data_IF_063697408640
#
_entry.id   IF_063697408640
#
_cell.length_a   1.000
_cell.length_b   1.000
_cell.length_c   1.000
_cell.angle_alpha   90.00
_cell.angle_beta   90.00
_cell.angle_gamma   90.00
#
_symmetry.space_group_name_H-M   'P 1'
#
loop_
_entity.id
_entity.type
_entity.pdbx_description
1 polymer ?
#
# COMPACT_ATOMS: atom_id res chain seq x y z
N UNK A 1 -8.58 42.52 -13.65
CA UNK A 1 -7.72 41.53 -13.52
C UNK A 1 -7.97 40.44 -13.35
N UNK A 2 -6.65 40.08 -14.31
CA UNK A 2 -6.65 38.62 -15.23
C UNK A 2 -6.36 37.71 -14.33
N UNK A 3 -7.28 36.78 -13.87
CA UNK A 3 -6.92 35.40 -13.04
C UNK A 3 -5.67 34.68 -14.22
N UNK A 4 -4.61 34.32 -13.34
CA UNK A 4 -3.52 33.31 -14.21
C UNK A 4 -4.27 32.15 -13.15
N UNK A 5 -4.82 31.66 -14.24
CA UNK A 5 -5.18 29.66 -13.86
C UNK A 5 -4.01 29.15 -13.44
N UNK A 6 -3.94 28.37 -11.97
CA UNK A 6 -2.81 28.34 -11.62
C UNK A 6 -2.67 26.93 -12.72
N UNK A 7 -1.74 26.62 -13.39
CA UNK A 7 -1.36 26.13 -14.11
C UNK A 7 -1.03 24.48 -13.18
N UNK A 8 -2.19 23.36 -13.47
CA UNK A 8 -1.93 22.31 -13.51
C UNK A 8 -0.80 21.40 -14.14
N UNK A 9 -0.10 20.99 -12.88
CA UNK A 9 1.23 20.37 -13.58
C UNK A 9 0.92 18.98 -14.28
N UNK A 10 0.05 18.94 -15.69
CA UNK A 10 -0.43 18.16 -16.84
C UNK A 10 -0.04 16.67 -17.28
N UNK A 11 1.34 16.41 -16.19
CA UNK A 11 2.30 15.61 -16.42
C UNK A 11 3.01 15.43 -15.10
N UNK A 12 2.06 14.31 -14.46
CA UNK A 12 2.70 13.28 -13.51
C UNK A 12 4.27 12.15 -14.17
N UNK A 13 5.25 12.44 -14.11
CA UNK A 13 5.73 11.57 -14.51
C UNK A 13 5.17 10.37 -14.17
N UNK A 14 4.96 9.53 -15.46
CA UNK A 14 4.50 8.02 -15.62
C UNK A 14 6.21 7.46 -14.93
N UNK A 15 5.82 6.83 -13.71
CA UNK A 15 7.30 5.92 -13.63
C UNK A 15 7.93 5.05 -14.57
N UNK A 16 8.55 5.07 -15.53
CA UNK A 16 9.03 4.76 -16.73
C UNK A 16 9.86 3.76 -15.93
N UNK A 17 10.38 3.18 -15.00
CA UNK A 17 10.34 1.85 -14.41
C UNK A 17 9.36 0.87 -13.89
N UNK A 18 9.77 -0.17 -14.67
CA UNK A 18 9.31 -1.54 -14.39
C UNK A 18 10.00 -1.80 -13.11
N UNK A 19 9.37 -2.70 -12.56
CA UNK A 19 10.11 -3.25 -11.41
C UNK A 19 10.64 -4.48 -12.03
N UNK A 20 12.04 -4.84 -11.48
CA UNK A 20 12.54 -6.07 -12.53
C UNK A 20 13.77 -5.98 -13.38
N UNK A 21 13.49 -4.83 -13.96
CA UNK A 21 14.65 -4.09 -14.78
C UNK A 21 16.06 -4.06 -14.30
N UNK A 22 16.69 -4.04 -12.98
CA UNK A 22 17.39 -4.16 -11.89
C UNK A 22 17.62 -5.86 -11.28
N UNK A 23 18.34 -6.40 -11.62
CA UNK A 23 18.44 -7.69 -10.34
C UNK A 23 18.92 -7.51 -8.96
N UNK A 24 19.11 -5.99 -8.82
CA UNK A 24 19.29 -5.69 -7.26
C UNK A 24 18.29 -4.59 -6.44
N UNK A 25 16.94 -4.86 -7.52
CA UNK A 25 16.14 -4.28 -6.56
C UNK A 25 15.22 -5.03 -5.51
N UNK A 26 15.21 -3.87 -4.15
CA UNK A 26 14.64 -4.49 -3.17
C UNK A 26 13.08 -3.61 -2.69
N UNK A 27 12.43 -4.89 -2.59
CA UNK A 27 10.65 -4.69 -2.16
C UNK A 27 10.91 -4.04 -0.89
N UNK A 28 9.75 -2.89 -0.67
CA UNK A 28 9.75 -2.46 0.67
C UNK A 28 8.32 -2.95 0.85
N UNK A 29 8.03 -3.78 2.02
CA UNK A 29 6.84 -4.17 2.53
C UNK A 29 6.81 -3.17 3.58
N UNK A 30 5.49 -2.96 3.75
CA UNK A 30 5.12 -1.90 4.46
C UNK A 30 3.79 -2.75 5.65
N UNK A 31 3.60 -3.20 6.81
CA UNK A 31 2.17 -3.54 7.37
C UNK A 31 1.79 -2.30 8.66
N UNK A 32 0.39 -1.98 8.86
CA UNK A 32 -0.29 -1.39 9.99
C UNK A 32 0.62 -1.63 11.48
N UNK A 33 0.09 -3.04 11.27
CA UNK A 33 0.05 -4.15 12.89
C UNK A 33 0.62 -5.10 12.52
N UNK A 34 1.07 -4.82 13.74
CA UNK A 34 1.64 -6.74 14.62
C UNK A 34 1.37 -8.09 13.73
N UNK A 35 -0.31 -8.23 14.10
CA UNK A 35 -1.04 -9.28 13.13
C UNK A 35 -0.81 -9.57 11.50
N UNK A 36 -0.59 -8.26 10.97
CA UNK A 36 -0.05 -8.19 9.60
C UNK A 36 1.40 -8.29 9.49
N UNK A 37 1.97 -7.49 10.15
CA UNK A 37 3.50 -7.99 10.35
C UNK A 37 4.13 -9.04 10.63
N UNK A 38 4.21 -9.73 11.47
CA UNK A 38 4.48 -11.06 11.82
C UNK A 38 4.37 -12.61 10.57
N UNK A 39 3.14 -12.48 9.89
CA UNK A 39 2.90 -13.28 8.92
C UNK A 39 3.98 -13.11 7.98
N UNK A 40 4.26 -12.05 7.34
CA UNK A 40 5.12 -11.57 6.52
C UNK A 40 6.67 -12.25 6.93
N UNK A 41 6.82 -11.22 8.06
CA UNK A 41 8.64 -11.71 9.10
C UNK A 41 8.37 -13.15 8.61
N UNK A 42 7.89 -13.94 9.34
CA UNK A 42 7.75 -15.54 9.55
C UNK A 42 7.83 -16.45 7.95
N UNK A 43 7.72 -15.60 7.03
CA UNK A 43 7.56 -16.18 5.52
C UNK A 43 9.00 -15.83 5.26
N UNK A 44 10.25 -14.88 5.58
CA UNK A 44 11.32 -14.26 5.10
C UNK A 44 12.23 -15.32 5.15
N UNK A 45 13.30 -15.40 4.34
CA UNK A 45 14.58 -16.42 4.70
C UNK A 45 15.80 -15.22 5.40
N UNK A 46 16.42 -15.53 5.76
CA UNK A 46 17.77 -14.73 6.39
C UNK A 46 17.48 -13.25 7.19
N UNK A 47 16.11 -13.58 8.10
CA UNK A 47 14.98 -12.55 8.96
C UNK A 47 15.90 -12.26 9.44
N UNK A 48 16.63 -10.67 9.55
CA UNK A 48 17.36 -10.03 10.60
C UNK A 48 16.60 -8.25 10.78
N UNK A 49 16.39 -8.09 12.23
CA UNK A 49 16.33 -6.97 12.86
C UNK A 49 17.15 -5.45 12.25
N UNK A 50 16.53 -4.53 11.58
CA UNK A 50 17.14 -3.46 11.30
C UNK A 50 16.58 -2.40 12.14
N UNK A 51 17.48 -1.16 12.74
CA UNK A 51 16.77 0.23 13.06
C UNK A 51 16.65 1.04 11.91
N UNK A 52 15.58 1.38 11.90
CA UNK A 52 15.38 2.83 11.20
C UNK A 52 14.96 3.57 11.76
N UNK A 53 15.12 5.10 11.57
CA UNK A 53 14.46 6.40 12.53
C UNK A 53 13.10 6.11 13.11
N UNK A 54 11.96 6.46 13.67
CA UNK A 54 10.62 6.49 14.19
C UNK A 54 9.95 4.80 13.37
N UNK A 55 10.17 3.94 13.10
CA UNK A 55 10.18 2.88 12.99
C UNK A 55 9.76 2.08 13.91
N UNK A 56 8.37 1.39 14.10
CA UNK A 56 8.36 0.35 15.61
C UNK A 56 9.08 -1.27 15.44
N UNK A 57 8.89 -1.56 14.18
CA UNK A 57 9.86 -2.85 13.49
C UNK A 57 10.34 -3.19 12.44
N UNK A 58 11.89 -2.98 11.77
CA UNK A 58 12.37 -3.25 10.69
C UNK A 58 12.73 -4.68 10.49
N UNK A 59 12.79 -5.47 9.61
CA UNK A 59 13.67 -5.93 9.53
C UNK A 59 13.94 -6.49 7.78
N UNK A 60 15.15 -7.04 7.42
CA UNK A 60 15.34 -7.03 5.80
C UNK A 60 15.73 -8.57 6.25
N UNK A 61 14.90 -9.24 4.89
CA UNK A 61 15.13 -10.45 5.03
C UNK A 61 15.09 -10.82 3.10
N UNK A 62 14.76 -12.71 2.55
CA UNK A 62 15.08 -12.86 1.23
C UNK A 62 13.27 -13.63 1.00
N UNK A 63 12.98 -13.60 0.17
CA UNK A 63 11.81 -13.71 -0.63
C UNK A 63 11.75 -14.73 -1.68
N UNK A 64 11.66 -16.13 -2.29
CA UNK A 64 12.10 -15.76 -3.83
C UNK A 64 13.45 -15.53 -4.52
N UNK A 65 14.33 -15.33 -3.55
CA UNK A 65 15.63 -14.51 -4.40
C UNK A 65 15.60 -13.41 -4.14
N UNK A 66 14.64 -12.79 -3.83
CA UNK A 66 14.03 -11.26 -3.74
C UNK A 66 15.05 -10.59 -2.19
N UNK A 67 15.52 -9.40 -2.30
CA UNK A 67 15.88 -9.04 -1.23
C UNK A 67 14.62 -7.91 -0.62
N UNK A 68 14.13 -7.97 0.60
CA UNK A 68 12.75 -7.85 1.27
C UNK A 68 13.60 -6.32 2.49
N UNK A 69 12.97 -5.40 2.51
CA UNK A 69 12.65 -4.58 3.71
C UNK A 69 11.45 -4.56 3.96
N UNK A 70 10.86 -5.01 5.37
CA UNK A 70 9.94 -5.18 5.69
C UNK A 70 9.65 -4.16 6.92
N UNK A 71 8.78 -3.12 7.27
CA UNK A 71 8.51 -2.42 8.16
C UNK A 71 6.91 -2.22 8.97
N UNK A 72 7.31 -2.09 10.24
CA UNK A 72 5.47 -1.70 11.03
C UNK A 72 5.62 -0.21 10.99
N UNK A 73 4.93 -0.23 10.34
CA UNK A 73 4.73 1.46 10.81
C UNK A 73 3.79 2.16 11.84
N UNK A 74 2.42 1.23 12.53
CA UNK A 74 1.62 1.74 13.38
C UNK A 74 0.42 2.16 12.39
N UNK A 75 -0.63 2.52 12.74
CA UNK A 75 -2.00 2.72 12.33
C UNK A 75 -2.25 4.28 11.47
N UNK A 76 -2.59 4.81 10.38
CA UNK A 76 -2.92 5.81 10.00
C UNK A 76 -1.82 6.33 8.83
N UNK A 77 -2.40 7.93 8.13
CA UNK A 77 -1.72 8.25 7.03
C UNK A 77 -0.66 8.82 7.67
N UNK A 78 -0.30 9.51 8.60
CA UNK A 78 1.07 9.71 8.82
C UNK A 78 2.26 9.23 9.17
N UNK A 79 1.72 7.70 9.44
CA UNK A 79 2.67 7.00 10.27
C UNK A 79 3.14 5.86 9.09
N UNK A 80 2.26 5.53 8.07
CA UNK A 80 2.23 4.82 6.41
C UNK A 80 3.16 5.89 5.44
N UNK A 81 3.09 7.40 5.63
CA UNK A 81 3.90 8.34 4.75
C UNK A 81 5.36 8.37 5.21
N UNK A 82 5.38 8.15 7.09
CA UNK A 82 6.89 8.26 7.39
C UNK A 82 7.58 7.18 7.04
N UNK A 83 6.81 5.86 7.43
CA UNK A 83 7.66 4.41 6.84
C UNK A 83 7.90 4.09 5.41
N UNK A 84 7.21 4.82 4.53
CA UNK A 84 7.46 4.96 3.49
C UNK A 84 8.29 5.63 2.87
N UNK A 85 8.32 6.88 3.45
CA UNK A 85 9.70 7.97 3.62
C UNK A 85 10.87 7.45 3.81
N UNK A 86 10.96 6.88 4.84
CA UNK A 86 11.92 6.56 5.80
C UNK A 86 12.65 5.05 4.96
N UNK A 87 11.54 3.89 4.95
CA UNK A 87 11.82 2.54 3.77
C UNK A 87 12.60 3.23 2.42
N UNK A 88 11.88 4.38 1.54
CA UNK A 88 12.83 4.79 0.02
C UNK A 88 13.96 5.33 0.85
N UNK A 89 14.29 6.05 1.31
CA UNK A 89 15.21 7.48 1.89
C UNK A 89 16.59 6.30 2.26
N UNK A 90 16.32 5.93 3.48
CA UNK A 90 17.34 4.63 4.38
C UNK A 90 17.60 3.26 3.75
N UNK A 91 16.16 2.93 3.31
CA UNK A 91 15.92 1.31 3.43
C UNK A 91 17.52 0.60 2.26
N UNK A 92 17.94 1.20 1.39
CA UNK A 92 18.89 0.74 0.36
C UNK A 92 20.38 0.46 1.39
N UNK A 93 20.54 1.45 1.82
CA UNK A 93 21.63 1.43 3.05
C UNK A 93 21.54 0.04 3.95
N UNK A 94 20.18 0.10 4.22
CA UNK A 94 20.41 -0.96 5.79
C UNK A 94 20.29 -2.50 5.07
N UNK A 95 19.86 -2.72 3.72
CA UNK A 95 19.76 -4.03 2.91
C UNK A 95 20.81 -4.21 2.75
N UNK A 96 22.02 -3.19 1.95
CA UNK A 96 23.33 -3.36 1.80
C UNK A 96 24.38 -3.81 2.75
N UNK A 97 24.25 -3.22 3.99
CA UNK A 97 25.14 -3.81 5.60
C UNK A 97 24.95 -5.37 5.67
N UNK A 98 24.67 -5.97 5.34
CA UNK A 98 24.20 -7.52 5.52
C UNK A 98 25.04 -8.59 4.69
N UNK A 99 24.59 -8.64 3.31
CA UNK A 99 25.63 -9.68 2.62
C UNK A 99 24.85 -10.03 1.10
N UNK A 100 24.70 -8.75 0.50
CA UNK A 100 24.69 -8.79 -1.00
C UNK A 100 25.74 -8.41 -1.55
N UNK A 101 25.92 -9.72 -2.13
CA UNK A 101 27.48 -9.74 -3.31
C UNK A 101 27.62 -8.73 -4.43
N UNK A 102 25.74 -8.05 -4.64
CA UNK A 102 26.06 -6.85 -5.05
C UNK A 102 27.05 -5.02 -4.40
N UNK A 103 28.12 -5.18 -5.12
CA UNK A 103 28.68 -3.77 -4.30
C UNK A 103 28.17 -1.89 -4.10
N UNK A 104 26.85 -2.15 -4.50
CA UNK A 104 26.13 -1.35 -4.95
C UNK A 104 25.00 -1.41 -3.90
N UNK A 105 24.18 -0.13 -3.29
CA UNK A 105 23.18 -0.42 -2.39
C UNK A 105 22.10 -0.47 -3.40
N UNK A 106 21.15 -1.48 -3.06
CA UNK A 106 19.96 -2.17 -4.23
C UNK A 106 18.93 -0.65 -3.98
N UNK A 107 18.59 -0.31 -5.07
CA UNK A 107 17.68 0.63 -5.33
C UNK A 107 15.90 0.20 -4.95
N UNK A 108 15.31 0.70 -4.49
CA UNK A 108 13.68 0.07 -4.35
C UNK A 108 13.15 0.33 -5.53
N UNK A 109 12.96 -1.00 -5.54
CA UNK A 109 12.08 -1.27 -6.73
C UNK A 109 10.46 -0.98 -7.17
N UNK A 110 9.96 -1.35 -5.46
CA UNK A 110 8.14 -1.46 -5.34
C UNK A 110 8.09 -0.86 -3.87
N UNK A 111 6.68 -0.25 -3.78
CA UNK A 111 6.59 -0.57 -2.77
C UNK A 111 5.10 -0.95 -2.30
N UNK A 112 4.58 -1.95 -1.47
CA UNK A 112 3.69 -3.07 -1.25
C UNK A 112 3.05 -2.39 -0.01
N UNK A 113 1.70 -2.13 -0.04
CA UNK A 113 1.19 -2.03 1.59
C UNK A 113 0.20 -3.36 1.41
N UNK A 114 0.66 -4.01 3.47
CA UNK A 114 -0.16 -5.10 3.07
C UNK A 114 -0.75 -5.10 4.24
N UNK A 115 -1.92 -5.77 4.64
CA UNK A 115 -2.95 -5.67 5.67
C UNK A 115 -4.58 -6.22 5.32
N UNK A 116 -5.38 -5.83 6.16
CA UNK A 116 -6.22 -6.31 5.91
C UNK A 116 -7.26 -5.25 5.59
N UNK A 117 -8.17 -5.18 5.32
CA UNK A 117 -9.22 -3.88 4.92
C UNK A 117 -10.94 -4.43 5.33
N UNK A 118 -11.94 -3.62 5.21
CA UNK A 118 -13.18 -3.51 4.99
C UNK A 118 -13.83 -2.99 3.87
N UNK A 119 -14.55 -3.67 2.97
CA UNK A 119 -15.10 -3.76 1.82
C UNK A 119 -16.60 -3.64 1.64
N UNK A 120 -17.16 -2.65 0.80
CA UNK A 120 -18.61 -1.96 0.47
C UNK A 120 -18.98 -3.72 0.04
N UNK A 121 -20.34 -3.55 0.90
CA UNK A 121 -21.46 -4.58 0.16
C UNK A 121 -21.45 -4.99 -1.53
N UNK A 122 -21.42 -6.22 -1.73
CA UNK A 122 -21.39 -7.00 -2.98
C UNK A 122 -20.41 -6.62 -4.15
N UNK A 123 -19.25 -6.24 -3.54
CA UNK A 123 -17.35 -6.36 -4.34
C UNK A 123 -16.90 -6.93 -3.89
N UNK A 124 -16.65 -7.16 -2.94
CA UNK A 124 -15.81 -9.03 -2.58
C UNK A 124 -16.79 -9.00 -1.42
N UNK A 125 -15.95 -10.37 -1.30
CA UNK A 125 -16.91 -11.24 0.31
C UNK A 125 -15.46 -11.49 1.29
N UNK A 126 -15.57 -11.54 2.72
CA UNK A 126 -14.35 -12.39 3.35
C UNK A 126 -13.98 -13.06 3.70
N UNK A 127 -12.51 -12.95 3.71
CA UNK A 127 -11.46 -14.04 2.70
C UNK A 127 -10.79 -13.67 1.79
N UNK A 128 -12.13 -13.16 0.98
CA UNK A 128 -11.13 -12.81 -0.17
C UNK A 128 -9.95 -11.73 -0.32
N UNK A 129 -8.83 -11.94 -1.25
CA UNK A 129 -7.54 -11.10 -1.94
C UNK A 129 -8.42 -9.73 -2.78
N UNK A 130 -8.00 -9.05 -2.35
CA UNK A 130 -7.98 -7.95 -3.04
C UNK A 130 -6.86 -6.98 -3.22
N UNK A 131 -6.53 -5.81 -4.51
CA UNK A 131 -5.93 -5.35 -4.51
C UNK A 131 -6.08 -3.72 -5.12
N UNK A 132 -5.17 -2.84 -4.83
CA UNK A 132 -5.54 -1.12 -5.33
C UNK A 132 -5.30 -1.19 -6.78
N UNK A 133 -6.58 -0.87 -7.28
CA UNK A 133 -6.45 -0.64 -8.95
C UNK A 133 -6.21 0.74 -9.00
N UNK A 134 -6.58 1.45 -7.55
CA UNK A 134 -6.55 2.89 -7.80
C UNK A 134 -6.66 3.18 -6.38
N UNK A 135 -5.76 4.05 -5.88
CA UNK A 135 -6.03 4.54 -4.39
C UNK A 135 -6.19 6.27 -4.26
N UNK A 136 -7.80 6.47 -3.39
CA UNK A 136 -7.77 8.20 -3.48
C UNK A 136 -7.75 8.66 -1.77
N UNK A 137 -7.21 9.46 -1.48
CA UNK A 137 -7.54 10.42 -0.05
C UNK A 137 -8.61 10.70 -0.14
N UNK A 138 -9.44 9.84 0.90
CA UNK A 138 -10.80 9.94 1.15
C UNK A 138 -10.83 11.36 1.94
N UNK A 139 -10.16 11.62 2.87
CA UNK A 139 -10.09 12.89 3.58
C UNK A 139 -9.67 14.18 3.24
N UNK A 140 -9.30 14.45 2.08
CA UNK A 140 -8.52 15.24 1.23
C UNK A 140 -9.89 16.29 0.40
N UNK A 141 -9.89 17.17 0.74
CA UNK A 141 -11.65 18.10 -0.24
C UNK A 141 -10.99 19.03 -0.19
N UNK A 142 -10.34 19.83 -1.94
CA UNK A 142 -10.54 20.82 -2.15
C UNK A 142 -11.19 21.24 -3.33
N UNK A 143 -12.68 20.55 -3.80
CA UNK A 143 -13.54 20.84 -4.21
C UNK A 143 -14.27 22.24 -4.37
N UNK A 144 -14.02 23.17 -3.65
CA UNK A 144 -14.51 24.80 -3.42
C UNK A 144 -13.30 25.63 -4.27
N UNK A 145 -12.21 24.74 -4.66
CA UNK A 145 -11.20 25.48 -5.10
C UNK A 145 -10.99 24.60 -6.32
N UNK A 146 -12.32 24.21 -7.10
CA UNK A 146 -12.19 23.23 -8.42
C UNK A 146 -11.05 21.89 -8.49
N UNK A 147 -10.72 21.94 -7.50
CA UNK A 147 -10.07 20.20 -7.71
C UNK A 147 -11.06 19.40 -7.18
N UNK A 148 -10.68 17.97 -8.05
CA UNK A 148 -11.41 16.54 -7.76
C UNK A 148 -11.38 16.34 -6.43
N UNK A 149 -12.71 15.41 -5.73
CA UNK A 149 -12.50 14.72 -4.60
C UNK A 149 -11.33 14.60 -4.40
N UNK A 150 -10.61 14.15 -3.45
CA UNK A 150 -9.55 13.42 -2.96
C UNK A 150 -7.89 13.94 -3.63
N UNK A 151 -8.24 14.95 -4.47
CA UNK A 151 -6.61 15.25 -5.58
C UNK A 151 -6.27 16.43 -4.31
N UNK A 152 -4.90 15.64 -4.09
CA UNK A 152 -3.73 16.62 -3.66
C UNK A 152 -3.40 17.85 -5.16
N UNK A 153 -3.21 18.60 -4.88
CA UNK A 153 -2.57 20.06 -5.39
C UNK A 153 -1.43 19.75 -5.97
N UNK A 154 -1.48 19.48 -7.35
CA UNK A 154 -0.22 19.25 -8.12
C UNK A 154 0.02 17.60 -8.77
N UNK A 155 -0.79 17.10 -7.73
CA UNK A 155 -0.52 15.70 -7.99
C UNK A 155 -2.29 15.15 -8.93
N UNK A 156 -2.37 13.62 -9.26
CA UNK A 156 -3.11 13.42 -10.40
C UNK A 156 -4.73 12.97 -8.57
N UNK A 157 -5.64 12.75 -9.46
CA UNK A 157 -7.30 12.22 -8.63
C UNK A 157 -6.80 10.91 -8.44
N UNK A 158 -6.53 10.69 -7.28
CA UNK A 158 -6.05 9.34 -6.84
C UNK A 158 -4.60 9.15 -7.45
N UNK A 159 -4.05 7.56 -6.95
CA UNK A 159 -3.15 7.02 -7.30
C UNK A 159 -3.24 5.59 -8.11
N UNK A 160 -2.77 5.19 -9.28
CA UNK A 160 -2.89 4.01 -9.79
C UNK A 160 -2.04 2.92 -9.25
N UNK A 161 -2.82 1.83 -8.83
CA UNK A 161 -1.78 0.40 -9.02
C UNK A 161 -0.44 0.54 -9.94
N UNK A 162 0.25 -0.41 -9.61
CA UNK A 162 1.49 -0.30 -10.65
C UNK A 162 1.02 -1.91 -11.68
N UNK A 163 1.37 -1.51 -13.18
CA UNK A 163 0.50 -2.09 -13.85
C UNK A 163 0.99 -3.82 -14.24
N UNK A 164 1.85 -3.76 -13.52
CA UNK A 164 3.00 -5.24 -13.74
C UNK A 164 2.56 -5.91 -12.22
N UNK A 165 2.53 -5.04 -11.13
CA UNK A 165 2.06 -6.00 -10.05
C UNK A 165 0.90 -5.94 -10.44
N UNK A 166 -0.22 -5.38 -10.76
CA UNK A 166 -1.41 -5.48 -11.09
C UNK A 166 -1.79 -6.50 -12.02
N UNK A 167 -0.97 -7.12 -12.90
CA UNK A 167 -0.75 -8.09 -14.05
C UNK A 167 -0.29 -9.40 -13.03
N UNK A 168 0.45 -9.17 -11.93
CA UNK A 168 1.07 -9.96 -11.29
C UNK A 168 -0.12 -10.51 -10.14
N UNK A 169 -1.41 -9.62 -9.85
CA UNK A 169 -2.15 -10.41 -8.88
C UNK A 169 -3.41 -10.84 -9.57
N UNK A 170 -3.67 -10.52 -10.56
CA UNK A 170 -4.46 -10.89 -11.68
C UNK A 170 -4.23 -12.60 -11.85
N UNK A 171 -2.68 -12.90 -11.81
CA UNK A 171 -2.69 -14.16 -12.00
C UNK A 171 -2.98 -15.11 -10.72
N UNK A 172 -2.72 -14.36 -10.26
CA UNK A 172 -2.57 -14.70 -8.59
C UNK A 172 -3.97 -15.30 -7.87
N UNK A 173 -5.10 -14.37 -8.53
CA UNK A 173 -6.47 -14.62 -8.62
C UNK A 173 -6.94 -13.21 -7.73
N UNK A 174 -6.37 -12.34 -7.18
CA UNK A 174 -6.88 -11.11 -6.73
C UNK A 174 -8.03 -10.27 -7.22
N UNK A 175 -8.40 -9.66 -6.52
CA UNK A 175 -9.77 -9.03 -7.43
C UNK A 175 -9.09 -7.68 -7.30
N UNK A 176 -8.95 -6.90 -8.75
CA UNK A 176 -8.76 -5.32 -8.50
C UNK A 176 -9.66 -4.34 -8.52
N UNK A 177 -9.42 -3.60 -7.14
CA UNK A 177 -10.47 -2.61 -6.72
C UNK A 177 -10.15 -1.27 -6.54
N UNK A 178 -11.15 -0.33 -6.57
CA UNK A 178 -10.67 0.87 -6.17
C UNK A 178 -10.97 1.32 -4.57
N UNK A 179 -9.58 1.84 -4.35
CA UNK A 179 -9.31 2.08 -2.60
C UNK A 179 -9.40 3.54 -2.08
N UNK A 180 -10.22 3.58 -1.24
CA UNK A 180 -9.95 4.74 -0.11
C UNK A 180 -9.66 4.73 0.99
N UNK A 181 -8.50 5.74 1.56
CA UNK A 181 -8.24 5.61 2.86
C UNK A 181 -8.29 7.05 3.80
N UNK A 182 -8.96 6.94 4.75
CA UNK A 182 -9.45 7.91 5.70
C UNK A 182 -8.71 7.52 7.28
N UNK A 183 -8.44 8.65 7.70
CA UNK A 183 -7.70 8.54 9.03
C UNK A 183 -8.81 8.31 10.44
N UNK A 184 -9.48 7.68 10.12
CA UNK A 184 -10.34 6.71 11.11
C UNK A 184 -11.31 5.34 10.90
N UNK A 185 -11.86 5.19 12.13
CA UNK A 185 -12.15 3.63 11.84
C UNK A 185 -13.65 4.44 10.94
N UNK A 186 -14.57 3.45 9.88
CA UNK A 186 -15.64 3.57 8.83
C UNK A 186 -16.34 2.51 9.44
N UNK A 187 -17.80 3.37 10.02
CA UNK A 187 -18.71 2.90 10.45
C UNK A 187 -19.95 2.97 9.05
N UNK A 188 -20.56 2.49 9.59
CA UNK A 188 -22.14 2.35 8.13
C UNK A 188 -22.86 3.90 7.64
N UNK A 189 -22.73 4.78 8.46
CA UNK A 189 -23.20 5.36 7.97
C UNK A 189 -21.59 6.09 7.17
N UNK A 190 -20.84 6.38 7.48
CA UNK A 190 -19.62 6.88 6.96
C UNK A 190 -19.44 6.25 5.47
N UNK A 191 -19.06 4.76 5.52
CA UNK A 191 -19.48 3.99 4.29
C UNK A 191 -20.96 4.04 3.37
N UNK A 192 -21.58 4.58 3.68
CA UNK A 192 -22.72 5.41 2.34
C UNK A 192 -22.38 6.59 2.42
N UNK A 193 -22.20 6.99 3.07
CA UNK A 193 -21.29 9.08 2.50
C UNK A 193 -19.87 8.72 1.70
N UNK A 194 -19.04 7.40 1.78
CA UNK A 194 -17.88 7.40 0.75
C UNK A 194 -18.39 6.77 -0.42
N UNK A 195 -19.41 6.01 -0.54
CA UNK A 195 -19.82 5.49 -1.56
C UNK A 195 -20.45 6.24 -2.75
N UNK A 196 -21.62 7.74 -1.73
CA UNK A 196 -21.75 8.78 -2.45
C UNK A 196 -21.00 9.58 -3.46
N UNK A 197 -19.72 10.34 -2.77
CA UNK A 197 -18.43 10.60 -2.79
C UNK A 197 -17.27 9.80 -3.74
N UNK A 198 -17.58 8.67 -3.56
CA UNK A 198 -16.40 7.95 -4.30
C UNK A 198 -16.82 6.44 -4.71
N UNK A 199 -17.79 6.60 -5.97
CA UNK A 199 -18.36 5.36 -6.53
C UNK A 199 -17.60 4.08 -6.74
N UNK A 200 -16.42 4.38 -7.34
CA UNK A 200 -15.80 3.44 -7.57
C UNK A 200 -15.05 3.10 -6.47
N UNK A 201 -14.93 3.64 -5.52
CA UNK A 201 -14.37 3.02 -4.40
C UNK A 201 -15.17 1.94 -3.33
N UNK A 202 -14.27 1.19 -3.44
CA UNK A 202 -14.88 -0.53 -3.03
C UNK A 202 -14.14 -0.95 -1.53
N UNK A 203 -12.77 -0.40 -1.43
CA UNK A 203 -12.29 -0.82 -0.24
C UNK A 203 -11.72 0.32 0.64
N UNK A 204 -11.88 -0.15 1.63
CA UNK A 204 -11.29 1.12 2.64
C UNK A 204 -10.42 0.68 3.65
N UNK A 205 -9.78 1.53 3.89
CA UNK A 205 -8.14 1.43 4.68
C UNK A 205 -7.94 2.72 5.53
N UNK A 206 -6.79 2.54 6.13
CA UNK A 206 -6.34 4.13 6.78
C UNK A 206 -4.67 4.34 6.14
N UNK A 207 -4.38 3.91 5.43
CA UNK A 207 -2.97 3.69 5.22
C UNK A 207 -2.68 3.80 3.62
N UNK A 208 -3.43 2.81 2.46
CA UNK A 208 -3.12 2.90 1.68
C UNK A 208 -2.70 3.92 0.56
N UNK A 209 -3.20 5.09 0.83
CA UNK A 209 -2.79 6.79 0.03
C UNK A 209 -1.74 7.52 0.59
N UNK A 210 -1.79 7.35 2.23
CA UNK A 210 -0.28 8.33 2.43
C UNK A 210 1.03 6.79 1.55
N UNK A 211 0.69 6.00 1.51
CA UNK A 211 1.62 5.21 0.83
C UNK A 211 1.85 5.18 -0.85
N UNK A 212 0.85 5.55 -1.47
CA UNK A 212 0.72 5.48 -2.91
C UNK A 212 1.28 6.77 -2.95
N UNK A 213 0.64 8.09 -2.30
CA UNK A 213 1.35 9.20 -2.79
C UNK A 213 2.83 9.84 -2.41
N UNK A 214 3.09 8.74 -1.39
CA UNK A 214 4.58 8.86 -1.04
C UNK A 214 5.49 7.83 -2.02
N UNK A 215 4.84 6.68 -2.50
CA UNK A 215 5.45 6.24 -3.93
C UNK A 215 5.38 7.00 -5.05
N UNK A 216 4.61 8.11 -5.94
CA UNK A 216 4.00 9.09 -6.36
C UNK A 216 5.52 9.73 -6.44
N UNK A 217 5.40 10.66 -5.47
CA UNK A 217 6.59 11.29 -4.98
C UNK A 217 8.19 10.93 -5.42
N UNK A 218 8.57 9.59 -5.44
CA UNK A 218 9.72 8.95 -5.25
C UNK A 218 9.73 8.18 -6.67
N UNK A 219 9.14 8.44 -7.50
CA UNK A 219 8.76 7.57 -8.98
C UNK A 219 8.97 6.14 -8.71
N UNK A 220 7.93 5.75 -7.67
CA UNK A 220 8.63 4.08 -7.38
C UNK A 220 7.30 3.28 -7.52
N UNK A 221 6.78 2.09 -8.11
CA UNK A 221 6.10 1.82 -8.59
C UNK A 221 5.08 0.99 -6.69
N UNK A 222 3.57 1.37 -7.12
CA UNK A 222 3.01 0.74 -5.73
C UNK A 222 1.83 -0.10 -6.17
N UNK A 223 1.51 -0.93 -4.76
CA UNK A 223 0.48 -1.29 -4.89
C UNK A 223 -0.31 -1.48 -3.29
N UNK A 224 -1.40 -1.77 -2.72
CA UNK A 224 -2.03 -2.45 -1.84
C UNK A 224 -2.47 -3.70 -2.21
N UNK A 225 -2.32 -4.93 -1.22
CA UNK A 225 -2.83 -5.84 -0.71
C UNK A 225 -3.44 -6.13 0.43
N UNK A 226 -4.62 -6.66 0.30
CA UNK A 226 -5.49 -6.38 1.23
C UNK A 226 -5.98 -7.90 1.26
N UNK A 227 -6.57 -9.07 2.33
CA UNK A 227 -7.55 -9.55 2.45
C UNK A 227 -8.76 -8.94 3.33
N UNK A 228 -9.73 -9.14 2.70
CA UNK A 228 -11.00 -9.15 3.41
C UNK A 228 -11.46 -9.20 4.69
N UNK A 229 -11.59 -8.34 5.60
CA UNK A 229 -12.30 -8.76 7.18
C UNK A 229 -13.52 -9.05 7.49
N UNK A 230 -13.92 -7.70 6.42
CA UNK A 230 -15.25 -7.39 7.23
C UNK A 230 -16.43 -6.93 5.95
N UNK A 231 -17.50 -6.92 6.24
CA UNK A 231 -18.07 -5.89 4.69
C UNK A 231 -18.75 -5.03 5.53
N UNK A 232 -18.53 -4.21 5.19
CA UNK A 232 -19.37 -2.46 6.12
C UNK A 232 -20.56 -2.85 5.67
N UNK A 233 -21.35 -2.47 7.09
CA UNK A 233 -22.60 -3.06 7.04
C UNK A 233 -23.75 -3.78 6.99
N UNK A 234 -23.06 -5.06 7.06
CA UNK A 234 -23.53 -6.96 7.30
C UNK A 234 -23.42 -7.03 8.30
N UNK A 235 -22.38 -6.94 9.39
CA UNK A 235 -22.68 -6.89 10.85
C UNK A 235 -22.30 -6.33 11.68
N UNK A 236 -22.98 -6.56 13.06
CA UNK A 236 -21.98 -5.38 13.74
C UNK A 236 -20.82 -5.66 14.19
N UNK A 237 -20.08 -4.67 14.15
CA UNK A 237 -18.57 -4.82 14.02
C UNK A 237 -17.97 -5.73 15.50
N UNK A 238 -18.13 -6.83 15.48
CA UNK A 238 -17.53 -8.25 16.21
C UNK A 238 -16.34 -8.30 15.23
N UNK A 239 -15.01 -7.43 15.25
CA UNK A 239 -13.58 -8.41 14.29
C UNK A 239 -13.33 -9.24 15.22
N UNK A 240 -13.36 -10.52 14.70
CA UNK A 240 -13.01 -11.40 15.67
C UNK A 240 -11.37 -11.51 15.52
N UNK A 241 -10.78 -11.82 16.39
CA UNK A 241 -9.30 -11.34 16.37
C UNK A 241 -8.66 -12.90 15.48
N UNK A 242 -9.37 -13.74 15.72
CA UNK A 242 -9.33 -15.17 14.60
C UNK A 242 -9.05 -14.82 13.20
N UNK A 243 -10.16 -13.93 13.32
CA UNK A 243 -10.43 -13.78 11.29
C UNK A 243 -9.34 -12.62 11.03
N UNK A 244 -8.63 -11.89 11.85
CA UNK A 244 -7.79 -10.81 11.33
C UNK A 244 -6.60 -11.70 11.49
N UNK A 245 -6.33 -12.38 12.17
CA UNK A 245 -4.63 -13.54 11.94
C UNK A 245 -4.73 -14.64 10.84
N UNK A 246 -5.73 -14.73 10.09
CA UNK A 246 -6.45 -15.83 9.28
C UNK A 246 -6.00 -14.66 7.91
N UNK A 247 -6.70 -13.70 7.85
CA UNK A 247 -7.01 -12.49 6.66
C UNK A 247 -5.41 -12.10 6.78
N UNK A 248 -4.80 -11.77 7.45
CA UNK A 248 -3.50 -11.61 7.66
C UNK A 248 -2.13 -12.06 6.94
N UNK A 249 -2.42 -13.56 7.60
CA UNK A 249 -1.71 -14.72 6.26
C UNK A 249 -1.99 -14.92 5.14
N UNK A 250 -3.12 -14.54 4.85
CA UNK A 250 -3.70 -14.53 3.32
C UNK A 250 -3.07 -13.71 2.49
N UNK A 251 -2.62 -12.10 3.22
CA UNK A 251 -2.55 -11.36 2.24
C UNK A 251 -0.90 -11.24 2.43
N UNK A 252 -0.66 -11.80 3.58
CA UNK A 252 0.96 -12.12 3.36
C UNK A 252 1.45 -13.11 2.65
N UNK A 253 0.31 -14.22 2.41
CA UNK A 253 0.70 -15.13 0.99
C UNK A 253 0.76 -14.36 -0.09
N UNK A 254 -0.49 -13.89 -0.30
CA UNK A 254 -0.77 -13.11 -2.00
C UNK A 254 0.39 -12.17 -2.51
N UNK A 255 0.41 -10.80 -1.17
CA UNK A 255 1.85 -10.43 -1.39
C UNK A 255 2.91 -10.51 -1.93
N UNK A 256 3.72 -11.59 -0.95
CA UNK A 256 5.08 -12.32 -1.78
C UNK A 256 4.67 -13.14 -2.82
N UNK A 257 3.47 -14.31 -3.22
CA UNK A 257 3.35 -14.20 -4.84
C UNK A 257 3.39 -13.17 -5.18
N UNK A 258 2.71 -12.71 -5.34
CA UNK A 258 2.45 -11.49 -6.34
C UNK A 258 4.11 -10.20 -6.86
N UNK A 259 4.79 -10.40 -5.66
CA UNK A 259 6.20 -10.32 -5.46
C UNK A 259 7.22 -11.49 -6.35
N UNK A 260 6.71 -12.27 -6.24
CA UNK A 260 7.37 -13.63 -6.82
C UNK A 260 7.33 -13.68 -8.51
N UNK A 261 6.10 -12.84 -8.94
CA UNK A 261 6.12 -13.28 -10.42
C UNK A 261 6.77 -11.64 -11.17
N UNK A 262 6.93 -10.97 -10.72
CA UNK A 262 7.46 -9.72 -11.33
C UNK A 262 9.12 -9.46 -11.19
#
# INVERSE_FOLDING_TARGET
MSGDEPSVMSDVPRSGRTFGESESSVALLIAAMPEEFGPLKARLDDARGVHLPGIHDAVVGRHGGKDILLLLSGIGLVNAAHAATVGLCLGPSVVSDGSSHSAQPGEIGCVMSIGTAGVVPGRASIGDVVVSEKVVPGDFDLTAFGYERGQVPGLTAGYPGDRDLLAAADAFGAKALGFVSVDRFVGIPEATAIREIFPDASVVDMESSALAQTAVLHETPFISVRSVTDVIGESETTVHLDEVDNSSARAADAALDILGRV
#
